data_IF_012414711124
#
_entry.id   IF_012414711124
#
_cell.length_a   1.000
_cell.length_b   1.000
_cell.length_c   1.000
_cell.angle_alpha   90.00
_cell.angle_beta   90.00
_cell.angle_gamma   90.00
#
_symmetry.space_group_name_H-M   'P 1'
#
loop_
_entity.id
_entity.type
_entity.pdbx_description
1 polymer ?
#
# COMPACT_ATOMS: atom_id res chain seq x y z
N UNK A 1 -85.55 32.69 -12.69
CA UNK A 1 -85.00 33.44 -11.98
C UNK A 1 -85.86 33.17 -10.46
N UNK A 2 -85.54 32.63 -9.55
CA UNK A 2 -85.52 32.34 -8.40
C UNK A 2 -85.91 33.55 -7.23
N UNK A 3 -87.10 33.75 -6.93
CA UNK A 3 -87.40 35.37 -6.26
C UNK A 3 -86.02 34.89 -4.98
N UNK A 4 -85.72 35.66 -4.85
CA UNK A 4 -84.93 36.14 -3.15
C UNK A 4 -85.95 35.26 -2.08
N UNK A 5 -85.33 34.57 -1.33
CA UNK A 5 -85.74 34.12 0.17
C UNK A 5 -86.73 35.54 0.87
N UNK A 6 -85.69 36.51 0.93
CA UNK A 6 -86.08 37.67 1.26
C UNK A 6 -87.63 38.11 0.87
N UNK A 7 -87.64 38.14 -0.41
CA UNK A 7 -88.77 38.98 -1.09
C UNK A 7 -90.01 37.46 -0.86
N UNK A 8 -89.88 36.34 -0.98
CA UNK A 8 -90.84 35.04 -0.49
C UNK A 8 -91.34 35.33 0.89
N UNK A 9 -90.62 35.97 1.82
CA UNK A 9 -90.88 35.85 3.29
C UNK A 9 -91.44 37.58 3.44
N UNK A 10 -91.01 38.67 3.12
CA UNK A 10 -92.07 39.68 2.74
C UNK A 10 -93.54 39.62 2.32
N UNK A 11 -93.21 38.79 1.04
CA UNK A 11 -94.78 38.46 0.67
C UNK A 11 -95.72 37.38 1.16
N UNK A 12 -94.80 36.87 2.13
CA UNK A 12 -95.91 35.70 2.87
C UNK A 12 -96.19 36.79 4.33
N UNK A 13 -95.38 37.51 5.02
CA UNK A 13 -95.78 38.04 6.20
C UNK A 13 -96.77 39.00 5.95
N UNK A 14 -97.10 39.70 4.83
CA UNK A 14 -97.99 40.84 4.38
C UNK A 14 -98.83 39.88 4.23
N UNK A 15 -98.95 38.76 3.53
CA UNK A 15 -100.49 37.95 2.78
C UNK A 15 -100.83 37.25 3.96
N UNK A 16 -100.29 36.69 4.91
CA UNK A 16 -100.38 36.84 6.11
C UNK A 16 -101.16 37.19 6.94
N UNK A 17 -100.93 38.92 7.40
CA UNK A 17 -101.43 40.00 7.89
C UNK A 17 -102.93 40.38 6.88
N UNK A 18 -103.12 40.21 5.72
CA UNK A 18 -104.22 40.76 5.17
C UNK A 18 -104.86 39.46 4.95
N UNK A 19 -104.54 38.24 5.39
CA UNK A 19 -105.60 36.92 5.57
C UNK A 19 -106.13 37.37 6.76
N UNK A 20 -105.30 37.29 7.83
CA UNK A 20 -105.50 37.87 8.95
C UNK A 20 -106.62 39.21 9.15
N UNK A 21 -106.33 39.92 8.84
CA UNK A 21 -107.48 41.14 9.02
C UNK A 21 -108.32 41.19 7.95
N UNK A 22 -108.43 40.48 6.64
CA UNK A 22 -109.54 40.11 5.81
C UNK A 22 -110.49 38.94 6.83
N UNK A 23 -109.98 37.99 7.67
CA UNK A 23 -110.80 36.72 8.45
C UNK A 23 -111.42 37.61 9.97
N UNK A 24 -110.51 38.73 10.18
CA UNK A 24 -111.13 39.52 11.33
C UNK A 24 -112.40 40.23 11.25
N UNK A 25 -112.10 40.80 9.81
CA UNK A 25 -113.48 41.92 9.27
C UNK A 25 -114.65 40.91 8.93
N UNK A 26 -114.54 39.25 8.45
CA UNK A 26 -115.62 38.91 7.98
C UNK A 26 -116.15 38.42 9.33
N UNK A 27 -115.42 37.95 10.38
CA UNK A 27 -116.01 37.16 11.54
C UNK A 27 -116.39 38.61 12.25
N UNK A 28 -116.11 40.11 12.50
CA UNK A 28 -116.66 40.79 13.09
C UNK A 28 -117.58 40.99 12.38
N UNK A 29 -118.07 41.21 10.85
CA UNK A 29 -119.31 41.39 10.56
C UNK A 29 -119.98 40.20 10.88
N UNK A 30 -119.83 39.06 10.96
CA UNK A 30 -120.61 37.94 10.75
C UNK A 30 -121.49 38.38 12.57
N UNK A 31 -120.62 38.20 13.55
CA UNK A 31 -120.54 38.48 15.13
C UNK A 31 -121.06 39.90 16.23
N UNK A 32 -120.64 41.19 15.08
CA UNK A 32 -121.16 42.37 15.33
C UNK A 32 -122.28 43.00 14.42
N UNK A 33 -123.67 43.06 15.10
CA UNK A 33 -124.62 43.72 14.03
C UNK A 33 -124.06 45.12 13.78
N UNK A 34 -123.41 45.73 13.04
CA UNK A 34 -122.91 46.95 12.87
C UNK A 34 -123.36 47.81 12.16
N UNK A 35 -123.96 48.76 12.26
CA UNK A 35 -125.25 49.75 11.79
C UNK A 35 -124.79 49.92 10.54
N UNK A 36 -125.90 50.27 9.63
CA UNK A 36 -125.55 50.53 8.01
C UNK A 36 -124.71 51.31 7.46
N UNK A 37 -124.46 52.25 8.77
CA UNK A 37 -123.20 53.78 8.08
C UNK A 37 -121.90 53.68 8.67
N UNK A 38 -121.82 52.51 9.17
CA UNK A 38 -120.65 51.72 9.63
C UNK A 38 -119.69 50.84 8.68
N UNK A 39 -120.11 50.23 8.36
CA UNK A 39 -119.79 49.14 7.56
C UNK A 39 -118.82 49.21 6.40
N UNK A 40 -118.83 50.39 5.96
CA UNK A 40 -117.83 50.66 4.82
C UNK A 40 -116.35 50.59 4.87
N UNK A 41 -116.16 51.84 6.41
CA UNK A 41 -114.64 51.72 6.11
C UNK A 41 -114.29 50.89 7.29
N UNK A 42 -115.12 50.05 7.46
CA UNK A 42 -114.48 48.59 9.02
C UNK A 42 -113.37 47.68 8.24
N UNK A 43 -113.91 46.90 7.17
CA UNK A 43 -113.37 46.67 6.67
C UNK A 43 -111.96 46.83 5.90
N UNK A 44 -111.62 47.94 5.13
CA UNK A 44 -110.26 48.82 4.43
C UNK A 44 -109.50 48.81 5.96
N UNK A 45 -109.95 49.35 6.99
CA UNK A 45 -109.51 49.62 8.45
C UNK A 45 -108.77 48.45 8.82
N UNK A 46 -109.57 47.12 9.13
CA UNK A 46 -109.27 45.79 9.40
C UNK A 46 -107.98 45.33 8.34
N UNK A 47 -108.24 45.27 7.37
CA UNK A 47 -106.86 45.05 6.01
C UNK A 47 -105.77 46.13 6.34
N UNK A 48 -105.92 46.98 6.49
CA UNK A 48 -104.89 48.41 6.81
C UNK A 48 -104.07 48.20 7.94
N UNK A 49 -104.52 47.59 9.01
CA UNK A 49 -103.90 47.03 10.44
C UNK A 49 -103.00 45.80 9.97
N UNK A 50 -104.04 44.82 9.64
CA UNK A 50 -103.38 43.49 9.10
C UNK A 50 -102.40 43.81 8.06
N UNK A 51 -101.86 44.48 7.42
CA UNK A 51 -100.96 44.91 6.36
C UNK A 51 -99.76 45.49 7.20
N UNK A 52 -99.88 46.46 8.36
CA UNK A 52 -99.30 47.02 9.64
C UNK A 52 -98.66 46.15 10.12
N UNK A 53 -99.24 45.05 10.54
CA UNK A 53 -99.00 43.98 11.82
C UNK A 53 -97.56 43.34 10.93
N UNK A 54 -98.38 42.80 9.24
CA UNK A 54 -97.42 41.92 8.60
C UNK A 54 -96.38 42.37 7.95
N UNK A 55 -96.07 43.95 7.91
CA UNK A 55 -95.31 44.61 8.31
C UNK A 55 -94.25 44.77 9.19
N UNK A 56 -94.87 44.96 10.10
CA UNK A 56 -94.35 44.90 11.52
C UNK A 56 -93.41 44.01 11.85
N UNK A 57 -94.02 42.30 11.64
CA UNK A 57 -93.51 41.16 11.64
C UNK A 57 -92.01 40.96 10.94
N UNK A 58 -92.48 41.68 9.50
CA UNK A 58 -91.49 41.06 8.61
C UNK A 58 -90.25 42.31 9.14
N UNK A 59 -90.69 42.59 9.65
CA UNK A 59 -89.19 44.00 10.28
C UNK A 59 -88.29 43.41 11.40
N UNK A 60 -89.47 42.33 12.51
CA UNK A 60 -88.53 42.20 13.32
C UNK A 60 -88.07 41.08 13.13
N UNK A 61 -88.47 40.50 12.21
CA UNK A 61 -87.85 39.21 11.37
C UNK A 61 -86.87 39.34 10.76
N UNK A 62 -86.46 40.72 10.19
CA UNK A 62 -85.37 40.94 9.29
C UNK A 62 -84.44 41.49 10.43
N UNK A 63 -85.09 42.02 11.27
CA UNK A 63 -83.81 42.70 12.43
C UNK A 63 -83.61 42.00 13.57
N UNK A 64 -83.97 40.99 13.82
CA UNK A 64 -83.50 39.42 14.65
C UNK A 64 -82.83 38.90 13.98
N UNK A 65 -83.30 38.29 12.80
CA UNK A 65 -82.51 36.80 12.39
C UNK A 65 -81.94 37.52 10.96
N UNK A 66 -82.06 37.69 10.57
CA UNK A 66 -81.71 38.01 8.84
C UNK A 66 -80.58 38.58 9.24
N UNK A 67 -80.33 39.88 10.05
CA UNK A 67 -79.64 40.38 10.60
C UNK A 67 -78.01 39.93 10.58
N UNK A 68 -78.31 39.01 11.54
CA UNK A 68 -77.44 38.25 12.11
C UNK A 68 -76.81 36.87 11.26
N UNK A 69 -77.49 36.15 10.59
CA UNK A 69 -77.11 35.52 9.20
C UNK A 69 -76.18 36.46 8.10
N UNK A 70 -76.55 37.04 7.94
CA UNK A 70 -75.67 38.34 7.58
C UNK A 70 -74.41 38.40 7.88
N UNK A 71 -74.20 38.75 8.78
CA UNK A 71 -72.78 38.94 9.62
C UNK A 71 -72.35 37.43 9.60
N UNK A 72 -72.89 36.36 9.93
CA UNK A 72 -72.41 34.89 10.06
C UNK A 72 -71.59 34.50 8.78
N UNK A 73 -72.49 34.90 7.41
CA UNK A 73 -72.11 35.05 6.30
C UNK A 73 -71.15 35.45 5.59
N UNK A 74 -70.89 36.52 6.18
CA UNK A 74 -69.78 37.60 5.62
C UNK A 74 -68.16 36.83 6.26
N UNK A 75 -68.73 36.25 7.45
CA UNK A 75 -67.41 35.83 8.22
C UNK A 75 -67.04 34.30 7.88
N UNK A 76 -67.63 33.85 7.42
CA UNK A 76 -67.54 32.43 6.35
C UNK A 76 -67.01 32.72 5.25
N UNK A 77 -67.19 33.85 4.71
CA UNK A 77 -67.15 34.25 3.29
C UNK A 77 -65.44 34.20 3.56
N UNK A 78 -65.55 35.59 4.38
CA UNK A 78 -63.98 35.70 4.64
C UNK A 78 -63.30 34.55 5.33
N UNK A 79 -63.25 33.35 5.86
CA UNK A 79 -62.63 31.83 6.43
C UNK A 79 -62.75 31.26 5.12
N UNK A 80 -63.67 31.05 4.41
CA UNK A 80 -63.57 29.92 2.74
C UNK A 80 -62.98 31.03 1.57
N UNK A 81 -62.21 32.00 1.92
CA UNK A 81 -61.59 33.09 1.08
C UNK A 81 -59.83 32.74 1.49
N UNK A 82 -60.41 31.68 2.67
CA UNK A 82 -58.40 31.41 3.27
C UNK A 82 -57.92 32.30 3.88
N UNK A 83 -58.64 33.29 4.23
CA UNK A 83 -58.32 34.12 5.96
C UNK A 83 -58.94 33.80 6.84
N UNK A 84 -58.45 32.73 7.63
CA UNK A 84 -58.54 32.09 8.93
C UNK A 84 -57.96 32.99 10.17
N UNK A 85 -57.95 34.35 10.26
CA UNK A 85 -57.50 35.05 11.15
C UNK A 85 -58.70 36.10 11.71
N UNK A 86 -59.61 36.06 11.24
CA UNK A 86 -61.08 36.17 11.71
C UNK A 86 -62.21 35.35 12.48
N UNK A 87 -61.64 35.72 13.88
CA UNK A 87 -62.63 35.26 14.63
C UNK A 87 -64.44 36.00 14.94
N UNK A 88 -65.38 35.54 14.68
CA UNK A 88 -66.54 35.39 15.35
C UNK A 88 -66.68 36.09 16.44
N UNK A 89 -66.71 37.17 16.52
CA UNK A 89 -66.82 37.71 18.25
C UNK A 89 -68.48 38.20 18.61
N UNK A 90 -69.77 37.51 18.02
CA UNK A 90 -71.10 37.83 18.14
C UNK A 90 -71.76 36.94 19.36
N UNK A 91 -71.74 37.54 20.29
CA UNK A 91 -72.22 36.75 21.60
C UNK A 91 -73.72 36.09 21.19
N UNK A 92 -74.13 35.46 22.07
CA UNK A 92 -75.75 34.79 21.21
C UNK A 92 -76.02 33.91 22.25
N UNK A 93 -76.98 33.15 22.85
CA UNK A 93 -76.69 32.18 24.03
C UNK A 93 -77.90 31.29 23.55
N UNK A 94 -78.08 31.47 22.27
CA UNK A 94 -78.87 30.63 21.63
C UNK A 94 -78.23 29.89 20.32
N UNK A 95 -78.89 29.40 19.30
CA UNK A 95 -78.11 28.17 18.30
C UNK A 95 -77.12 29.00 17.85
N UNK A 96 -77.60 30.59 17.36
CA UNK A 96 -76.25 31.18 16.31
C UNK A 96 -75.02 31.02 17.68
N UNK A 97 -75.17 31.19 18.63
CA UNK A 97 -73.77 31.45 19.65
C UNK A 97 -73.19 30.20 19.62
N UNK A 98 -74.03 28.93 19.36
CA UNK A 98 -73.62 27.41 18.80
C UNK A 98 -72.54 27.22 17.80
N UNK A 99 -73.20 27.75 16.28
CA UNK A 99 -72.74 27.94 15.24
C UNK A 99 -71.61 28.74 15.48
N UNK A 100 -71.22 29.90 16.14
CA UNK A 100 -70.32 30.54 16.21
C UNK A 100 -69.28 29.64 16.96
N UNK A 101 -69.58 29.34 17.96
CA UNK A 101 -68.20 28.44 18.83
C UNK A 101 -67.77 27.51 17.80
N UNK A 102 -69.10 26.84 16.97
CA UNK A 102 -67.97 25.67 16.54
C UNK A 102 -67.36 26.37 14.63
N UNK A 103 -67.74 27.10 14.21
CA UNK A 103 -67.40 28.07 13.16
C UNK A 103 -65.48 28.42 13.66
N UNK A 104 -65.57 29.04 15.43
CA UNK A 104 -64.55 29.51 15.41
C UNK A 104 -63.20 28.23 15.96
N UNK A 105 -63.52 27.38 16.26
CA UNK A 105 -63.28 26.08 16.83
C UNK A 105 -62.67 25.48 15.68
N UNK A 106 -63.40 25.43 13.95
CA UNK A 106 -62.67 25.02 13.09
C UNK A 106 -61.30 25.64 12.46
N UNK A 107 -62.20 26.75 12.34
CA UNK A 107 -61.12 27.56 11.84
C UNK A 107 -59.69 27.63 12.73
N UNK A 108 -59.86 27.69 14.18
CA UNK A 108 -58.78 27.29 14.59
C UNK A 108 -57.78 26.00 14.11
N UNK A 109 -58.76 24.95 14.03
CA UNK A 109 -58.02 23.26 13.77
C UNK A 109 -57.70 24.48 12.40
N UNK A 110 -58.27 24.51 11.32
CA UNK A 110 -57.51 25.10 9.80
C UNK A 110 -56.71 25.53 10.35
N UNK A 111 -56.21 26.66 11.19
CA UNK A 111 -55.01 27.45 11.37
C UNK A 111 -53.90 26.56 11.81
N UNK A 112 -53.78 26.11 12.68
CA UNK A 112 -53.30 25.00 13.07
C UNK A 112 -52.24 23.64 12.41
N UNK A 113 -53.52 23.36 11.52
CA UNK A 113 -53.04 22.49 10.62
C UNK A 113 -51.74 22.96 9.26
N UNK A 114 -52.58 24.60 9.55
CA UNK A 114 -51.62 25.55 8.41
C UNK A 114 -50.21 25.79 8.61
N UNK A 115 -50.42 26.48 10.03
CA UNK A 115 -49.06 25.82 10.97
C UNK A 115 -48.59 24.81 10.94
N UNK A 116 -48.67 23.88 11.01
CA UNK A 116 -47.94 22.58 11.11
C UNK A 116 -47.52 22.05 9.68
N UNK A 117 -48.34 22.57 8.60
CA UNK A 117 -47.78 22.15 7.05
C UNK A 117 -46.86 23.47 6.63
N UNK A 118 -46.85 24.45 6.94
CA UNK A 118 -45.78 25.05 6.72
C UNK A 118 -44.34 25.09 7.87
N UNK A 119 -44.53 24.71 8.85
CA UNK A 119 -43.43 23.95 9.66
C UNK A 119 -42.64 22.63 9.23
N UNK A 120 -43.78 22.10 8.35
CA UNK A 120 -43.08 20.78 7.57
C UNK A 120 -42.50 20.87 6.45
N UNK A 121 -42.62 22.12 6.07
CA UNK A 121 -42.20 22.45 4.74
C UNK A 121 -40.74 23.16 5.04
N UNK A 122 -40.63 23.70 6.03
CA UNK A 122 -39.33 24.46 6.68
C UNK A 122 -38.08 23.30 7.02
N UNK A 123 -38.89 22.09 7.69
CA UNK A 123 -38.27 21.16 7.70
C UNK A 123 -37.85 20.34 6.54
N UNK A 124 -38.42 20.32 5.49
CA UNK A 124 -38.32 19.72 4.69
C UNK A 124 -37.01 20.15 3.97
N UNK A 125 -37.38 21.29 3.75
CA UNK A 125 -36.29 22.73 2.81
C UNK A 125 -34.96 22.67 3.85
N UNK A 126 -34.74 22.59 4.65
CA UNK A 126 -33.78 22.21 5.71
C UNK A 126 -32.64 20.81 5.53
N UNK A 127 -33.87 19.76 5.51
CA UNK A 127 -33.43 18.52 4.88
C UNK A 127 -32.86 18.22 3.68
N UNK A 128 -33.76 19.04 2.69
CA UNK A 128 -33.13 18.61 1.38
C UNK A 128 -31.81 20.06 1.21
N UNK A 129 -31.39 20.54 1.64
CA UNK A 129 -29.64 21.35 2.10
C UNK A 129 -29.37 20.71 2.17
N UNK A 130 -29.27 20.16 3.58
CA UNK A 130 -28.27 18.90 4.20
C UNK A 130 -28.01 17.83 3.01
N UNK A 131 -29.08 17.52 2.70
CA UNK A 131 -29.03 16.06 1.72
C UNK A 131 -28.10 16.47 0.34
N UNK A 132 -27.73 17.78 -0.19
CA UNK A 132 -27.29 18.15 -1.09
C UNK A 132 -25.85 18.60 -0.77
N UNK A 133 -25.91 18.82 0.79
CA UNK A 133 -24.53 18.97 0.99
C UNK A 133 -23.54 17.69 1.10
N UNK A 134 -24.58 16.89 1.31
CA UNK A 134 -24.15 15.29 1.75
C UNK A 134 -23.91 14.82 0.18
N UNK A 135 -24.45 14.88 -0.66
CA UNK A 135 -24.24 14.46 -1.70
C UNK A 135 -22.79 15.14 -2.72
N UNK A 136 -22.66 16.49 -2.31
CA UNK A 136 -21.49 16.72 -2.43
C UNK A 136 -20.30 16.79 -2.29
N UNK A 137 -20.25 16.24 -0.81
CA UNK A 137 -19.09 15.81 0.08
C UNK A 137 -19.17 13.97 -0.40
N UNK A 138 -20.29 13.01 -0.80
CA UNK A 138 -19.93 11.81 -1.68
C UNK A 138 -19.44 12.17 -2.72
N UNK A 139 -19.24 12.79 -3.39
CA UNK A 139 -18.92 13.33 -4.88
C UNK A 139 -17.60 13.75 -4.67
N UNK A 140 -17.12 14.63 -3.85
CA UNK A 140 -15.89 14.53 -3.65
C UNK A 140 -15.18 13.38 -3.17
N UNK A 141 -15.73 12.71 -2.47
CA UNK A 141 -14.73 11.66 -1.85
C UNK A 141 -14.68 10.27 -2.80
N UNK A 142 -15.84 10.39 -3.40
CA UNK A 142 -15.97 9.58 -4.71
C UNK A 142 -14.36 9.75 -6.05
N UNK A 143 -14.34 11.03 -6.28
CA UNK A 143 -13.20 11.37 -6.95
C UNK A 143 -11.66 11.26 -6.31
N UNK A 144 -11.81 12.18 -4.73
CA UNK A 144 -10.30 10.88 -4.01
C UNK A 144 -10.08 10.10 -4.06
N UNK A 145 -11.23 9.09 -3.68
CA UNK A 145 -11.18 7.73 -3.64
C UNK A 145 -10.78 6.59 -5.66
N UNK A 146 -11.21 7.56 -6.69
CA UNK A 146 -10.37 6.98 -7.62
C UNK A 146 -9.46 7.85 -8.14
N UNK A 147 -9.12 8.86 -7.15
CA UNK A 147 -7.75 9.05 -7.37
C UNK A 147 -6.32 8.38 -6.68
N UNK A 148 -7.27 8.29 -5.52
CA UNK A 148 -6.25 7.09 -4.53
C UNK A 148 -6.29 5.32 -5.45
N UNK A 149 -7.47 5.29 -5.94
CA UNK A 149 -7.17 3.83 -6.79
C UNK A 149 -6.29 3.91 -8.36
N UNK A 150 -6.46 4.71 -8.73
CA UNK A 150 -5.09 5.13 -9.99
C UNK A 150 -3.52 4.80 -9.41
N UNK A 151 -3.47 5.57 -8.30
CA UNK A 151 -2.23 5.28 -7.73
C UNK A 151 -1.95 4.07 -7.24
N UNK A 152 -2.70 3.69 -6.55
CA UNK A 152 -2.98 1.63 -6.74
C UNK A 152 -2.27 0.86 -7.40
N UNK A 153 -3.10 1.48 -8.16
CA UNK A 153 -3.18 0.38 -9.83
C UNK A 153 -1.05 1.01 -10.27
N UNK A 154 -0.70 2.41 -10.10
CA UNK A 154 0.51 2.66 -10.21
C UNK A 154 1.37 1.97 -9.68
N UNK A 155 1.42 1.91 -8.72
CA UNK A 155 2.16 1.23 -7.24
C UNK A 155 2.01 -0.65 -7.45
N UNK A 156 0.79 -0.84 -7.82
CA UNK A 156 0.75 -2.62 -8.23
C UNK A 156 1.69 -3.09 -9.47
N UNK A 157 1.68 -1.64 -10.50
CA UNK A 157 2.57 -1.83 -11.64
C UNK A 157 3.59 -2.05 -11.37
N UNK A 158 3.84 -1.27 -10.59
CA UNK A 158 5.63 -0.95 -10.29
C UNK A 158 6.29 -2.45 -9.67
N UNK A 159 5.29 -2.63 -8.63
CA UNK A 159 5.28 -3.66 -7.79
C UNK A 159 5.55 -5.05 -8.73
N UNK A 160 5.03 -4.97 -9.74
CA UNK A 160 5.42 -6.23 -10.54
C UNK A 160 6.59 -6.39 -11.40
N UNK A 161 7.18 -4.87 -11.63
CA UNK A 161 8.13 -5.04 -12.32
C UNK A 161 9.74 -4.83 -11.15
N UNK A 162 9.37 -4.49 -9.92
CA UNK A 162 10.00 -5.23 -9.38
C UNK A 162 10.21 -6.44 -8.95
N UNK A 163 9.12 -7.24 -8.63
CA UNK A 163 9.35 -8.89 -8.99
C UNK A 163 9.66 -9.50 -10.17
N UNK A 164 10.02 -8.85 -11.41
CA UNK A 164 10.29 -9.42 -12.58
C UNK A 164 12.33 -9.21 -12.34
N UNK A 165 12.51 -7.85 -11.97
CA UNK A 165 13.79 -7.87 -11.50
C UNK A 165 14.24 -8.51 -10.45
N UNK A 166 13.88 -8.96 -9.56
CA UNK A 166 14.44 -9.55 -8.31
C UNK A 166 14.50 -11.06 -8.72
N UNK A 167 13.67 -11.46 -9.71
CA UNK A 167 13.78 -12.82 -10.35
C UNK A 167 14.85 -12.67 -10.91
N UNK A 168 15.23 -12.05 -12.13
CA UNK A 168 15.94 -12.09 -12.77
C UNK A 168 17.26 -11.71 -12.43
N UNK A 169 17.84 -11.20 -10.92
CA UNK A 169 18.55 -10.81 -10.32
C UNK A 169 19.31 -11.83 -9.66
N UNK A 170 18.37 -12.69 -9.28
CA UNK A 170 18.33 -14.09 -8.46
C UNK A 170 18.41 -15.05 -9.25
N UNK A 171 18.21 -15.30 -10.65
CA UNK A 171 18.83 -16.10 -11.51
C UNK A 171 20.59 -15.69 -11.87
N UNK A 172 20.20 -14.23 -12.15
CA UNK A 172 21.76 -14.62 -12.57
C UNK A 172 22.44 -14.53 -11.47
N UNK A 173 22.58 -14.40 -9.92
CA UNK A 173 23.01 -14.76 -9.10
C UNK A 173 23.56 -15.94 -8.61
N UNK A 174 22.80 -17.05 -9.45
CA UNK A 174 22.42 -17.78 -8.81
C UNK A 174 23.44 -18.78 -10.23
N UNK A 175 23.35 -18.04 -11.18
CA UNK A 175 24.24 -18.29 -12.57
C UNK A 175 26.00 -18.44 -11.84
N UNK A 176 26.21 -16.75 -11.24
CA UNK A 176 27.29 -16.34 -11.01
C UNK A 176 27.70 -17.74 -9.75
N UNK A 177 26.65 -17.77 -8.66
CA UNK A 177 27.40 -18.30 -8.05
C UNK A 177 27.96 -20.26 -8.30
N UNK A 178 26.86 -20.67 -9.49
CA UNK A 178 27.74 -22.01 -10.24
C UNK A 178 28.94 -21.60 -11.04
N UNK A 179 29.39 -20.73 -11.33
CA UNK A 179 30.25 -20.28 -12.01
C UNK A 179 31.49 -19.94 -10.95
N UNK A 180 31.28 -19.82 -9.88
CA UNK A 180 32.24 -19.50 -8.95
C UNK A 180 32.46 -21.01 -8.10
N UNK A 181 31.52 -22.17 -8.19
CA UNK A 181 31.15 -23.36 -7.57
C UNK A 181 32.45 -24.23 -8.60
N UNK A 182 32.16 -23.23 -10.11
CA UNK A 182 33.08 -24.96 -10.71
C UNK A 182 34.64 -23.91 -10.89
N UNK A 183 34.54 -22.77 -10.69
CA UNK A 183 36.17 -22.00 -10.31
C UNK A 183 36.98 -22.86 -9.51
N UNK A 184 36.29 -22.77 -8.16
CA UNK A 184 36.97 -23.03 -7.26
C UNK A 184 37.14 -24.70 -7.27
N UNK A 185 36.37 -25.50 -8.04
CA UNK A 185 36.50 -27.07 -8.22
C UNK A 185 37.68 -27.38 -9.14
N UNK A 186 38.00 -26.41 -10.64
CA UNK A 186 39.07 -27.15 -11.41
C UNK A 186 40.36 -25.97 -10.20
N UNK A 187 40.11 -24.73 -9.55
CA UNK A 187 41.56 -24.71 -8.46
C UNK A 187 41.77 -25.98 -7.36
N UNK A 188 41.03 -26.50 -7.08
CA UNK A 188 41.45 -27.52 -6.08
C UNK A 188 41.82 -28.11 -6.94
N UNK A 189 41.36 -28.65 -8.21
CA UNK A 189 42.18 -29.80 -9.40
C UNK A 189 43.82 -28.96 -9.58
N UNK A 190 43.87 -28.18 -9.76
CA UNK A 190 45.28 -27.52 -9.74
C UNK A 190 45.98 -27.58 -8.99
N UNK A 191 45.36 -27.52 -7.68
CA UNK A 191 46.38 -27.66 -6.13
C UNK A 191 46.87 -28.97 -6.10
N UNK A 192 45.49 -30.27 -6.48
CA UNK A 192 46.17 -31.52 -5.81
C UNK A 192 47.13 -31.79 -7.18
N UNK A 193 47.01 -31.48 -8.22
CA UNK A 193 48.29 -31.39 -9.03
C UNK A 193 49.54 -30.98 -8.96
N UNK A 194 49.74 -29.53 -8.36
CA UNK A 194 50.75 -28.75 -7.89
C UNK A 194 51.40 -30.23 -6.39
N UNK A 195 50.07 -30.89 -5.78
CA UNK A 195 50.39 -31.12 -4.81
C UNK A 195 51.38 -32.79 -5.18
N UNK A 196 51.45 -33.06 -5.96
CA UNK A 196 51.90 -34.43 -6.92
C UNK A 196 52.75 -33.94 -7.62
N UNK A 197 53.11 -33.20 -7.96
CA UNK A 197 53.98 -32.25 -8.84
C UNK A 197 55.36 -31.80 -7.47
N UNK A 198 54.88 -31.90 -6.71
CA UNK A 198 55.85 -31.36 -5.57
C UNK A 198 56.37 -33.17 -4.95
N UNK A 199 55.41 -33.40 -4.74
CA UNK A 199 55.65 -35.29 -4.54
C UNK A 199 56.93 -35.83 -4.80
N UNK A 200 56.67 -36.11 -6.46
CA UNK A 200 57.76 -36.37 -7.71
C UNK A 200 58.62 -35.61 -7.36
N UNK A 201 58.93 -33.92 -7.34
CA UNK A 201 60.11 -33.68 -7.26
C UNK A 201 60.81 -34.19 -5.83
N UNK A 202 60.47 -34.39 -4.85
CA UNK A 202 61.05 -34.92 -3.73
C UNK A 202 61.35 -36.19 -3.84
N UNK A 203 60.94 -36.86 -4.69
CA UNK A 203 61.28 -37.88 -4.93
C UNK A 203 62.99 -38.25 -5.87
N UNK A 204 62.56 -37.06 -7.03
CA UNK A 204 63.58 -36.93 -7.64
C UNK A 204 64.93 -36.34 -6.80
N UNK A 205 64.65 -35.20 -6.23
CA UNK A 205 66.04 -35.30 -4.94
C UNK A 205 66.66 -36.07 -4.45
N UNK A 206 65.79 -37.05 -3.97
CA UNK A 206 65.99 -38.18 -3.37
C UNK A 206 67.23 -39.03 -4.10
N UNK A 207 66.02 -39.13 -5.55
CA UNK A 207 67.03 -39.83 -5.99
C UNK A 207 68.60 -39.64 -6.30
N UNK A 208 68.85 -38.11 -6.47
CA UNK A 208 70.11 -37.83 -6.91
C UNK A 208 70.44 -37.44 -5.55
N UNK A 209 70.24 -37.48 -4.45
CA UNK A 209 70.72 -37.35 -3.62
C UNK A 209 71.82 -38.68 -3.12
N UNK A 210 70.94 -39.77 -3.29
CA UNK A 210 71.69 -40.89 -2.98
C UNK A 210 72.69 -41.69 -4.38
N UNK A 211 72.74 -40.92 -5.44
CA UNK A 211 73.80 -40.95 -6.46
C UNK A 211 75.10 -40.20 -6.39
N UNK A 212 74.83 -38.82 -5.60
CA UNK A 212 75.97 -38.43 -4.90
C UNK A 212 76.32 -38.85 -3.79
N UNK A 213 75.81 -39.71 -2.87
CA UNK A 213 76.11 -40.86 -1.50
C UNK A 213 77.22 -41.55 -2.56
N UNK A 214 76.89 -42.41 -3.87
CA UNK A 214 77.11 -43.11 -4.35
C UNK A 214 78.68 -43.03 -4.76
N UNK A 215 79.13 -41.55 -5.75
CA UNK A 215 79.93 -40.81 -6.25
C UNK A 215 80.99 -40.50 -5.30
N UNK A 216 80.31 -39.90 -3.90
CA UNK A 216 81.46 -39.74 -2.66
C UNK A 216 82.29 -41.01 -2.05
N UNK A 217 81.54 -41.99 -2.41
CA UNK A 217 82.16 -43.50 -2.20
C UNK A 217 83.02 -44.19 -2.95
N UNK A 218 82.60 -43.83 -4.24
CA UNK A 218 83.30 -44.55 -5.34
C UNK A 218 84.65 -42.89 -5.45
N UNK A 219 84.63 -42.17 -4.99
CA UNK A 219 85.71 -41.17 -4.82
C UNK A 219 87.05 -41.40 -3.57
N UNK A 220 86.04 -41.77 -2.84
CA UNK A 220 87.08 -42.71 -1.14
C UNK A 220 87.78 -43.69 -1.78
N UNK A 221 87.29 -44.58 -2.63
CA UNK A 221 87.69 -45.67 -3.04
C UNK A 221 88.93 -45.37 -3.92
N UNK A 222 88.56 -44.19 -5.02
CA UNK A 222 89.70 -44.03 -5.76
C UNK A 222 91.26 -43.28 -5.20
N UNK A 223 90.75 -41.99 -3.81
CA UNK A 223 91.68 -41.96 -2.70
C UNK A 223 92.56 -42.81 -2.32
N UNK A 224 91.80 -44.16 -1.70
CA UNK A 224 92.97 -45.30 -1.67
C UNK A 224 93.54 -45.88 -2.14
N UNK A 225 93.07 -46.14 -3.25
CA UNK A 225 94.34 -46.82 -4.84
C UNK A 225 95.02 -45.63 -5.17
N UNK A 226 95.59 -44.32 -4.95
CA UNK A 226 96.39 -43.41 -4.82
C UNK A 226 96.87 -43.60 -3.94
N UNK A 227 96.71 -43.53 -2.60
CA UNK A 227 97.82 -44.19 -1.97
C UNK A 227 98.56 -44.71 -1.77
N UNK A 228 98.13 -46.08 -2.52
CA UNK A 228 99.24 -47.27 -2.61
C UNK A 228 99.59 -46.60 -4.05
N UNK A 229 99.35 -45.94 -4.70
CA UNK A 229 100.49 -45.87 -6.27
C UNK A 229 101.50 -44.64 -5.84
N UNK A 230 101.06 -43.87 -4.88
CA UNK A 230 101.98 -43.11 -4.08
C UNK A 230 102.86 -43.67 -3.49
N UNK A 231 102.74 -44.78 -2.72
CA UNK A 231 103.28 -45.74 -2.05
C UNK A 231 104.17 -46.24 -2.82
N UNK A 232 103.94 -46.85 -3.89
CA UNK A 232 104.38 -47.35 -4.83
C UNK A 232 105.59 -46.45 -5.23
N UNK A 233 105.37 -45.62 -5.63
CA UNK A 233 106.11 -44.79 -6.66
C UNK A 233 107.53 -43.96 -5.45
N UNK A 234 106.90 -43.78 -4.27
CA UNK A 234 108.13 -43.57 -3.14
C UNK A 234 109.20 -45.11 -3.42
N UNK A 235 108.46 -45.77 -2.89
CA UNK A 235 109.31 -47.49 -3.24
C UNK A 235 110.46 -47.53 -4.26
N UNK A 236 109.60 -47.15 -5.46
CA UNK A 236 110.40 -46.98 -6.41
C UNK A 236 111.62 -45.99 -6.68
N UNK A 237 110.99 -44.84 -6.28
CA UNK A 237 112.16 -43.40 -6.18
C UNK A 237 113.31 -44.03 -5.16
N UNK A 238 112.88 -44.38 -3.86
CA UNK A 238 114.04 -45.31 -2.97
C UNK A 238 114.85 -46.42 -4.00
N UNK A 239 114.34 -47.40 -4.07
CA UNK A 239 115.00 -48.33 -5.02
C UNK A 239 115.97 -47.83 -5.91
N UNK A 240 115.61 -46.66 -6.83
CA UNK A 240 115.97 -46.37 -8.28
C UNK A 240 117.18 -45.42 -7.57
N UNK A 241 116.99 -44.68 -6.57
CA UNK A 241 118.20 -44.71 -5.56
C UNK A 241 119.22 -45.55 -5.46
N UNK A 242 118.89 -46.53 -4.43
CA UNK A 242 119.90 -47.37 -4.25
C UNK A 242 120.41 -47.87 -5.82
N UNK A 243 120.05 -48.06 -6.23
CA UNK A 243 120.44 -48.54 -7.61
C UNK A 243 121.66 -47.12 -8.02
N UNK A 244 121.52 -46.29 -8.29
CA UNK A 244 121.99 -45.67 -8.51
C UNK A 244 123.57 -45.24 -7.88
N UNK A 245 123.71 -45.23 -6.19
CA UNK A 245 124.87 -45.10 -5.44
C UNK A 245 125.06 -46.84 -5.79
N UNK A 246 124.71 -47.55 -5.90
CA UNK A 246 125.57 -49.20 -6.21
C UNK A 246 126.12 -48.95 -7.77
N UNK A 247 125.34 -48.09 -8.66
CA UNK A 247 126.26 -48.11 -9.84
C UNK A 247 127.14 -47.31 -9.95
N UNK A 248 126.84 -46.02 -9.16
CA UNK A 248 128.23 -44.64 -9.09
C UNK A 248 129.32 -45.63 -8.36
N UNK A 249 128.95 -46.94 -7.50
CA UNK A 249 130.18 -47.28 -7.04
C UNK A 249 131.07 -48.20 -7.54
N UNK A 250 130.36 -48.91 -8.67
CA UNK A 250 131.22 -49.51 -9.60
C UNK A 250 131.97 -49.04 -10.71
N UNK A 251 131.54 -47.50 -11.13
CA UNK A 251 132.59 -47.03 -11.46
C UNK A 251 132.24 -47.47 -13.06
N UNK A 252 133.05 -46.98 -13.96
CA UNK A 252 133.23 -47.39 -15.78
C UNK A 252 132.25 -48.48 -15.76
N UNK A 253 132.00 -49.62 -15.19
CA UNK A 253 131.40 -50.74 -15.11
C UNK A 253 129.76 -50.53 -15.48
N UNK A 254 129.27 -49.75 -14.38
CA UNK A 254 128.22 -48.83 -13.63
C UNK A 254 127.11 -48.06 -14.47
N UNK A 255 128.49 -47.39 -15.71
CA UNK A 255 127.65 -45.87 -15.96
C UNK A 255 126.33 -46.18 -16.89
N UNK A 256 126.24 -47.82 -17.53
CA UNK A 256 124.74 -47.45 -17.92
C UNK A 256 124.05 -47.86 -17.42
N UNK A 257 124.00 -48.71 -16.17
CA UNK A 257 122.82 -49.32 -15.08
C UNK A 257 122.75 -47.69 -13.95
N UNK A 258 123.61 -46.80 -14.03
CA UNK A 258 123.52 -45.31 -13.20
C UNK A 258 122.30 -44.85 -14.02
N UNK A 259 122.53 -44.28 -15.43
CA UNK A 259 121.52 -44.01 -16.75
C UNK A 259 120.03 -44.58 -16.63
N UNK A 260 120.05 -45.87 -16.21
CA UNK A 260 118.73 -46.13 -15.99
C UNK A 260 118.22 -46.04 -15.11
N UNK A 261 119.02 -46.28 -14.02
CA UNK A 261 118.46 -45.66 -12.14
C UNK A 261 118.05 -44.26 -12.26
N UNK A 262 118.94 -43.15 -12.82
CA UNK A 262 118.41 -42.00 -12.83
C UNK A 262 117.08 -41.68 -13.92
N UNK A 263 116.68 -42.52 -15.14
CA UNK A 263 115.52 -42.58 -15.76
C UNK A 263 114.33 -43.06 -14.81
N UNK A 264 114.56 -43.97 -14.00
CA UNK A 264 113.56 -44.63 -13.13
C UNK A 264 113.35 -43.85 -11.49
N UNK A 265 114.07 -43.20 -11.35
CA UNK A 265 114.06 -42.16 -10.61
C UNK A 265 113.22 -41.01 -10.69
N UNK A 266 113.66 -40.53 -12.03
CA UNK A 266 112.88 -39.11 -12.49
C UNK A 266 111.34 -39.93 -12.76
N UNK A 267 110.71 -41.06 -13.45
CA UNK A 267 109.82 -41.44 -13.60
C UNK A 267 108.85 -41.72 -12.47
N UNK A 268 109.54 -42.36 -11.65
CA UNK A 268 108.82 -42.34 -10.23
C UNK A 268 108.33 -41.31 -9.10
N UNK A 269 109.49 -39.60 -9.73
CA UNK A 269 109.13 -38.75 -9.29
C UNK A 269 108.14 -37.68 -10.00
N UNK A 270 107.86 -38.53 -11.63
CA UNK A 270 106.47 -38.04 -12.00
C UNK A 270 105.47 -38.77 -11.94
N UNK A 271 105.67 -39.93 -11.55
CA UNK A 271 104.29 -40.58 -11.12
C UNK A 271 103.64 -40.40 -10.02
N UNK A 272 104.48 -39.79 -8.76
CA UNK A 272 103.81 -39.04 -7.60
C UNK A 272 103.40 -38.30 -7.78
N UNK A 273 104.25 -36.83 -8.34
CA UNK A 273 103.15 -35.73 -8.83
C UNK A 273 102.36 -35.80 -9.39
N UNK A 274 101.88 -36.30 -10.39
CA UNK A 274 100.40 -37.43 -11.18
C UNK A 274 99.27 -37.47 -10.02
N UNK A 275 100.07 -38.60 -9.12
CA UNK A 275 99.18 -38.53 -8.04
C UNK A 275 98.91 -37.90 -6.79
N UNK A 276 99.83 -37.20 -6.58
CA UNK A 276 99.18 -35.83 -6.09
C UNK A 276 98.58 -34.74 -6.54
N UNK A 277 98.30 -34.72 -7.74
CA UNK A 277 97.37 -33.49 -8.94
C UNK A 277 96.14 -34.46 -9.03
N UNK A 278 96.01 -35.65 -8.76
CA UNK A 278 95.23 -36.50 -8.96
C UNK A 278 93.79 -36.33 -7.61
N UNK A 279 94.92 -36.46 -6.62
CA UNK A 279 94.63 -36.81 -5.14
C UNK A 279 94.02 -35.26 -4.76
N UNK A 280 94.46 -34.20 -5.05
CA UNK A 280 93.68 -32.90 -5.15
C UNK A 280 92.19 -32.74 -5.80
N UNK A 281 91.97 -33.42 -6.83
CA UNK A 281 91.01 -33.29 -7.98
C UNK A 281 90.30 -34.47 -7.11
N UNK A 282 90.37 -35.17 -6.49
CA UNK A 282 89.56 -36.26 -5.91
C UNK A 282 88.66 -35.48 -4.67
N UNK A 283 90.07 -34.46 -3.67
CA UNK A 283 89.39 -34.01 -2.74
C UNK A 283 88.29 -32.81 -2.86
N UNK A 284 88.71 -32.34 -3.99
CA UNK A 284 87.72 -31.50 -4.88
C UNK A 284 86.75 -32.17 -4.89
N UNK A 285 86.21 -32.83 -5.70
CA UNK A 285 85.06 -33.88 -6.13
C UNK A 285 84.47 -34.49 -5.21
N UNK A 286 84.87 -34.78 -3.56
CA UNK A 286 84.52 -35.45 -2.30
C UNK A 286 83.89 -33.99 -1.92
N UNK A 287 84.39 -32.63 -1.69
CA UNK A 287 83.82 -31.51 -1.27
C UNK A 287 83.17 -31.10 -2.19
N UNK A 288 82.71 -31.20 -3.42
CA UNK A 288 81.83 -30.16 -3.97
C UNK A 288 80.52 -31.84 -4.00
N UNK A 289 80.72 -33.23 -3.83
CA UNK A 289 79.36 -34.17 -4.08
C UNK A 289 78.89 -34.11 -2.46
N UNK A 290 79.90 -33.60 -0.98
CA UNK A 290 78.70 -33.76 0.16
C UNK A 290 78.41 -32.09 0.56
N UNK A 291 79.08 -31.01 -0.40
CA UNK A 291 78.22 -29.65 -1.05
C UNK A 291 76.66 -29.57 -1.35
N UNK A 292 76.62 -30.64 -2.53
CA UNK A 292 75.62 -31.05 -3.33
C UNK A 292 74.35 -31.61 -2.28
N UNK A 293 74.98 -32.55 -1.64
CA UNK A 293 74.15 -33.50 -0.58
C UNK A 293 73.39 -32.76 0.00
N UNK A 294 74.27 -31.78 1.31
CA UNK A 294 73.87 -30.78 1.82
C UNK A 294 73.29 -30.07 1.28
N UNK A 295 73.01 -29.11 0.15
CA UNK A 295 72.51 -28.28 0.19
C UNK A 295 70.69 -28.80 -0.52
N UNK A 296 71.21 -30.53 -1.02
CA UNK A 296 69.65 -31.26 -1.12
C UNK A 296 68.72 -31.25 0.27
N UNK A 297 69.24 -31.32 1.13
CA UNK A 297 69.18 -31.91 2.30
C UNK A 297 68.24 -30.58 3.37
N UNK A 298 68.54 -29.60 2.97
CA UNK A 298 68.13 -28.19 3.60
C UNK A 298 67.47 -27.79 2.57
N UNK A 299 66.71 -27.84 1.09
CA UNK A 299 65.52 -27.56 0.76
C UNK A 299 64.73 -28.66 0.51
#
# INVERSE_FOLDING_TARGET
>A
MTQSIQQRLLYSFIGAGLLIGGAFSLFAQSSLALHEGGQSWFVPGCLSVGLIIGLFNYWLFRRLVLSRLEQLAQVFRIAAAGDLSQQCTVQSDDVFGEIIQYFNQMNQNQRELVEAIQASGDIIQTSMQALNRQTERTRADVENQNQSLAHINETVASMADAVVSIASHAQSTAGVAQHTEKDARNGNTVVQQGITGISQLIEDVNTVSNTLHGLAREAENIGEVLDIIEGIAEQTNLLALNAAIEAARAGEQGRGFAVVADEVRTLASRSRQATEDIHGMIDRLQGQSRDAVAAMSHG
#
